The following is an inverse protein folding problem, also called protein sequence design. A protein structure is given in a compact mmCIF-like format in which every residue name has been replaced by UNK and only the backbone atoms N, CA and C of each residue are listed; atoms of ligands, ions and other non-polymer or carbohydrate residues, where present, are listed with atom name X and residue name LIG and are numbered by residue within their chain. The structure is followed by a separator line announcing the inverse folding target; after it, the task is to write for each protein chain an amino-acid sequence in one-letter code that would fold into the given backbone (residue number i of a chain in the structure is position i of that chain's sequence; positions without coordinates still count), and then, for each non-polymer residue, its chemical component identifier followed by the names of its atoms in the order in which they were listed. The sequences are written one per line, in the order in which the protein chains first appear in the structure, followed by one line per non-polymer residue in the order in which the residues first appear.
data_IF_397826586017
#
_entry.id   IF_397826586017
#
_cell.length_a   1.000
_cell.length_b   1.000
_cell.length_c   1.000
_cell.angle_alpha   90.00
_cell.angle_beta   90.00
_cell.angle_gamma   90.00
#
_symmetry.space_group_name_H-M   'P 1'
#
loop_
_entity.id
_entity.type
_entity.pdbx_description
1 polymer ?
#
# COMPACT_ATOMS: atom_id res chain seq x y z
N UNK A 1 5.49 18.25 -11.78
CA UNK A 1 4.72 17.72 -10.40
C UNK A 1 5.80 18.20 -9.69
N UNK A 2 7.04 16.89 -9.61
CA UNK A 2 7.72 17.30 -7.90
C UNK A 2 8.62 18.44 -8.31
N UNK A 3 9.24 18.40 -9.42
CA UNK A 3 10.25 19.52 -10.00
C UNK A 3 9.49 21.23 -9.86
N UNK A 4 8.46 21.37 -9.22
CA UNK A 4 7.23 22.36 -9.52
C UNK A 4 8.36 22.62 -8.00
N UNK A 5 8.61 22.12 -6.58
CA UNK A 5 9.03 22.56 -5.37
C UNK A 5 9.87 22.77 -5.25
N UNK A 6 11.22 22.76 -5.99
CA UNK A 6 12.43 23.40 -6.19
C UNK A 6 12.18 25.16 -6.89
N UNK A 7 10.98 25.43 -6.70
CA UNK A 7 10.53 26.83 -7.29
C UNK A 7 9.96 27.23 -5.36
N UNK A 8 9.46 26.53 -5.13
CA UNK A 8 8.96 27.48 -3.21
C UNK A 8 9.80 27.82 -2.88
N UNK A 9 9.50 28.94 -2.04
CA UNK A 9 10.72 29.35 -0.92
C UNK A 9 10.52 28.90 0.20
N UNK A 10 9.15 28.09 0.75
CA UNK A 10 9.17 26.97 1.84
C UNK A 10 9.68 25.52 1.76
N UNK A 11 10.16 25.21 2.86
CA UNK A 11 10.64 23.96 3.24
C UNK A 11 9.79 22.93 2.53
N UNK A 12 9.89 21.90 1.76
CA UNK A 12 8.92 20.93 1.54
C UNK A 12 9.61 19.87 1.56
N UNK A 13 8.95 18.30 1.54
CA UNK A 13 8.98 17.26 1.49
C UNK A 13 8.07 16.64 0.62
N UNK A 14 8.44 15.79 0.11
CA UNK A 14 8.02 15.13 -1.43
C UNK A 14 7.28 13.48 -0.33
N UNK A 15 6.40 12.94 -0.61
CA UNK A 15 5.89 11.93 -0.40
C UNK A 15 5.58 11.06 -1.59
N UNK A 16 6.37 9.76 -1.92
CA UNK A 16 5.83 8.95 -3.04
C UNK A 16 5.12 7.48 -2.75
N UNK A 17 4.07 7.83 -2.63
CA UNK A 17 2.91 6.93 -2.44
C UNK A 17 2.87 5.64 -3.56
N UNK A 18 3.15 4.40 -2.97
CA UNK A 18 2.95 3.04 -3.52
C UNK A 18 1.63 3.16 -3.65
N UNK A 19 0.74 1.79 -4.51
CA UNK A 19 -0.53 1.69 -4.63
C UNK A 19 -1.06 2.19 -3.59
N UNK A 20 -2.36 2.86 -3.90
CA UNK A 20 -3.17 2.82 -2.15
C UNK A 20 -4.28 1.98 -2.52
N UNK A 21 -4.45 1.62 -0.98
CA UNK A 21 -5.41 0.58 -1.07
C UNK A 21 -6.35 1.18 0.46
N UNK A 22 -7.44 0.24 0.39
CA UNK A 22 -7.99 0.47 1.72
C UNK A 22 -10.02 0.52 1.68
N UNK A 23 -10.47 1.05 2.35
CA UNK A 23 -12.16 0.50 2.39
C UNK A 23 -12.49 1.84 1.50
N UNK A 24 -13.53 1.39 0.49
CA UNK A 24 -13.79 1.75 -0.55
C UNK A 24 -12.74 1.60 -1.72
N UNK A 25 -11.65 0.66 -1.67
CA UNK A 25 -11.03 0.59 -2.83
C UNK A 25 -10.89 -0.57 -3.46
N UNK A 26 -11.71 -1.66 -3.75
CA UNK A 26 -12.33 -2.80 -4.07
C UNK A 26 -11.50 -3.20 -4.98
N UNK A 27 -11.04 -3.01 -6.02
CA UNK A 27 -10.64 -3.45 -7.27
C UNK A 27 -9.54 -4.86 -7.20
N UNK A 28 -8.60 -4.74 -6.21
CA UNK A 28 -7.83 -6.20 -5.84
C UNK A 28 -8.95 -7.44 -5.87
N UNK A 29 -9.97 -7.06 -4.83
CA UNK A 29 -10.79 -8.23 -4.00
C UNK A 29 -11.50 -8.37 -5.47
N UNK A 30 -12.33 -7.42 -5.78
CA UNK A 30 -13.15 -7.57 -7.32
C UNK A 30 -12.65 -8.52 -8.65
N UNK A 31 -11.12 -8.52 -8.62
CA UNK A 31 -10.33 -9.23 -9.90
C UNK A 31 -10.00 -10.72 -8.95
N UNK A 32 -9.72 -10.79 -7.74
CA UNK A 32 -9.49 -12.22 -7.28
C UNK A 32 -10.33 -13.08 -7.19
N UNK A 33 -11.78 -12.27 -7.10
CA UNK A 33 -13.06 -13.78 -7.29
C UNK A 33 -13.01 -14.18 -8.82
N UNK A 34 -12.31 -13.71 -9.36
CA UNK A 34 -12.45 -14.02 -10.95
C UNK A 34 -10.99 -14.36 -11.88
N UNK A 35 -10.29 -15.90 -11.47
CA UNK A 35 -8.89 -15.99 -11.64
C UNK A 35 -8.42 -16.03 -13.25
N UNK A 36 -9.97 -16.10 -13.80
CA UNK A 36 -9.86 -16.23 -15.44
C UNK A 36 -9.17 -14.45 -16.24
N UNK A 37 -9.93 -13.88 -15.05
CA UNK A 37 -9.05 -12.20 -15.70
C UNK A 37 -8.06 -11.19 -14.90
N UNK A 38 -7.41 -12.81 -14.78
CA UNK A 38 -6.05 -12.14 -13.80
C UNK A 38 -5.12 -12.07 -15.07
N UNK A 39 -4.45 -10.81 -14.76
CA UNK A 39 -3.70 -9.93 -15.85
C UNK A 39 -2.53 -11.05 -16.37
N UNK A 40 -2.34 -11.24 -17.74
CA UNK A 40 -0.97 -12.17 -18.14
C UNK A 40 0.23 -11.97 -17.61
N UNK A 41 0.61 -10.89 -17.41
CA UNK A 41 1.89 -10.75 -16.72
C UNK A 41 1.92 -10.24 -15.39
N UNK A 42 3.00 -11.07 -15.07
CA UNK A 42 3.36 -10.63 -13.48
C UNK A 42 4.11 -9.81 -13.12
N UNK A 43 4.48 -9.09 -12.15
CA UNK A 43 5.34 -7.93 -11.97
C UNK A 43 5.36 -7.74 -9.83
N UNK A 44 6.04 -6.89 -9.86
CA UNK A 44 6.85 -6.74 -8.47
C UNK A 44 5.13 -5.35 -8.15
N UNK A 45 4.42 -5.65 -6.76
CA UNK A 45 3.74 -4.42 -6.72
C UNK A 45 4.36 -4.29 -5.43
N UNK A 46 3.64 -3.03 -4.78
CA UNK A 46 3.73 -2.03 -3.50
C UNK A 46 3.19 -1.26 -3.30
N UNK A 47 2.61 -1.14 -1.87
CA UNK A 47 0.96 -0.48 -1.76
C UNK A 47 1.24 0.05 -0.23
N UNK A 48 0.18 0.78 0.05
CA UNK A 48 0.01 1.86 1.30
C UNK A 48 -1.31 1.49 1.81
N UNK A 49 -1.65 0.73 2.76
CA UNK A 49 -3.08 1.08 3.38
C UNK A 49 -3.08 3.02 3.78
N UNK A 50 -4.29 3.26 2.94
CA UNK A 50 -4.62 4.42 3.01
C UNK A 50 -4.20 5.51 4.23
N UNK A 51 -4.78 4.23 5.24
CA UNK A 51 -5.08 5.05 6.94
C UNK A 51 -3.09 5.29 7.38
N UNK A 52 -2.30 4.46 6.80
CA UNK A 52 -1.39 4.18 7.04
C UNK A 52 -0.43 5.56 6.24
N UNK A 53 -0.94 5.64 5.19
CA UNK A 53 -0.82 6.67 4.73
C UNK A 53 -0.46 8.61 5.07
N UNK A 54 -2.31 8.18 6.02
CA UNK A 54 -2.72 9.35 6.09
C UNK A 54 -1.88 9.76 7.94
N UNK A 55 -2.19 8.74 8.24
CA UNK A 55 -1.21 8.77 9.44
C UNK A 55 -0.14 9.15 9.49
N UNK A 56 1.44 8.61 8.63
CA UNK A 56 2.46 8.66 7.90
C UNK A 56 2.69 10.50 7.70
N UNK A 57 1.41 11.05 7.34
CA UNK A 57 1.51 12.52 6.74
C UNK A 57 1.71 13.55 7.80
N UNK A 58 0.41 12.98 9.19
CA UNK A 58 0.29 13.47 10.07
C UNK A 58 1.70 13.54 11.09
N UNK A 59 1.79 12.21 11.31
CA UNK A 59 3.59 12.26 11.75
C UNK A 59 4.77 12.96 11.50
N UNK A 60 4.81 12.91 9.96
CA UNK A 60 5.72 14.01 9.89
C UNK A 60 5.28 15.53 10.16
N UNK A 61 4.14 15.93 9.74
CA UNK A 61 3.68 17.73 10.44
C UNK A 61 3.65 17.62 11.45
N UNK A 62 3.60 16.28 12.52
CA UNK A 62 3.84 16.36 14.38
C UNK A 62 5.38 16.72 14.23
N UNK A 63 6.26 16.04 13.41
CA UNK A 63 7.81 16.23 13.82
C UNK A 63 8.33 17.42 13.40
N UNK A 64 7.44 18.08 12.19
CA UNK A 64 8.33 19.32 11.87
C UNK A 64 7.53 20.65 12.55
N UNK A 65 6.15 20.35 13.74
CA UNK A 65 5.64 20.61 14.70
C UNK A 65 6.70 20.91 15.97
N UNK A 66 7.46 19.73 16.59
CA UNK A 66 8.00 19.36 17.87
C UNK A 66 9.31 19.89 17.66
N UNK A 67 9.75 19.31 16.42
CA UNK A 67 11.66 19.33 16.60
C UNK A 67 11.60 21.32 15.55
N UNK A 68 12.46 22.05 16.49
CA UNK A 68 12.73 23.22 16.04
C UNK A 68 14.33 23.23 15.20
N UNK A 69 14.30 22.44 14.43
CA UNK A 69 15.62 22.58 13.74
C UNK A 69 15.05 21.97 12.48
N UNK A 70 15.87 22.47 11.32
CA UNK A 70 15.73 22.40 9.83
C UNK A 70 15.70 21.31 9.20
N UNK A 71 15.76 20.18 10.13
CA UNK A 71 16.06 19.10 9.31
C UNK A 71 14.83 17.92 10.30
N UNK A 72 14.59 18.36 10.52
CA UNK A 72 13.38 17.50 11.72
C UNK A 72 12.66 16.63 10.62
N UNK A 73 12.68 16.67 9.13
CA UNK A 73 12.04 15.75 8.27
C UNK A 73 13.04 15.73 7.00
N UNK A 74 13.22 14.34 6.04
CA UNK A 74 13.93 14.28 4.94
C UNK A 74 13.36 14.91 3.74
N UNK A 75 13.70 15.62 2.79
CA UNK A 75 13.17 16.29 1.64
C UNK A 75 12.07 15.23 0.92
N UNK A 76 12.51 13.63 1.04
CA UNK A 76 11.82 13.04 0.32
C UNK A 76 11.63 11.73 0.64
N UNK A 77 10.48 10.88 0.88
CA UNK A 77 9.78 9.75 1.83
C UNK A 77 9.55 8.82 0.80
N UNK A 78 9.69 7.47 0.30
CA UNK A 78 9.16 6.25 -0.28
C UNK A 78 7.99 6.02 0.77
N UNK A 79 6.57 5.94 0.34
CA UNK A 79 5.35 5.36 1.38
C UNK A 79 5.06 4.15 0.61
N UNK A 80 5.32 3.04 1.16
CA UNK A 80 4.80 1.86 1.11
C UNK A 80 5.24 0.97 2.16
N UNK A 81 4.33 -0.40 2.48
CA UNK A 81 4.25 -1.19 3.30
C UNK A 81 5.67 -2.06 3.06
N UNK A 82 5.72 -2.67 4.30
CA UNK A 82 7.14 -3.58 4.61
C UNK A 82 7.28 -4.28 3.07
N UNK A 83 5.97 -5.01 2.88
CA UNK A 83 5.92 -6.67 1.76
C UNK A 83 5.78 -5.90 0.44
N UNK A 84 7.32 -5.55 -0.13
CA UNK A 84 6.97 -5.67 -1.88
C UNK A 84 6.48 -6.97 -2.10
N UNK A 85 5.36 -7.07 -3.10
CA UNK A 85 5.17 -9.00 -3.27
C UNK A 85 4.19 -8.87 -4.57
N UNK A 86 4.46 -9.96 -5.57
CA UNK A 86 4.30 -9.84 -6.86
C UNK A 86 2.56 -9.61 -6.96
N UNK A 87 2.22 -9.06 -8.23
CA UNK A 87 0.44 -9.52 -8.66
C UNK A 87 -0.11 -10.73 -7.96
N UNK A 88 0.47 -11.59 -8.57
CA UNK A 88 -0.14 -12.78 -8.53
C UNK A 88 -0.20 -13.55 -6.89
N UNK A 89 1.05 -13.28 -6.17
CA UNK A 89 0.71 -14.00 -4.93
C UNK A 89 -0.49 -13.07 -3.84
N UNK A 90 -0.56 -11.80 -4.36
CA UNK A 90 -2.09 -11.27 -3.24
C UNK A 90 -3.01 -11.37 -3.98
N UNK A 91 -3.04 -11.47 -5.57
CA UNK A 91 -4.63 -12.30 -6.02
C UNK A 91 -4.85 -13.57 -5.52
N UNK A 92 -3.89 -14.07 -5.30
CA UNK A 92 -4.15 -15.70 -5.20
C UNK A 92 -3.97 -15.64 -3.17
N UNK A 93 -3.99 -14.94 -2.38
CA UNK A 93 -3.84 -14.84 -0.94
C UNK A 93 -5.24 -14.28 -0.44
N UNK A 94 -6.10 -13.56 -1.75
CA UNK A 94 -7.16 -12.61 -1.46
C UNK A 94 -8.10 -14.10 -1.64
N UNK A 95 -8.28 -14.43 -2.92
CA UNK A 95 -8.70 -15.55 -3.60
C UNK A 95 -8.98 -16.52 -2.92
N UNK A 96 -7.89 -16.98 -1.79
CA UNK A 96 -7.42 -18.21 -0.99
C UNK A 96 -8.99 -17.95 -0.03
N UNK A 97 -8.44 -16.25 0.47
CA UNK A 97 -9.65 -15.76 1.81
C UNK A 97 -10.85 -15.54 1.63
N UNK A 98 -11.24 -15.44 0.32
CA UNK A 98 -12.46 -15.59 -0.42
C UNK A 98 -13.32 -17.03 -0.94
N UNK A 99 -12.72 -17.94 -0.31
CA UNK A 99 -12.53 -19.24 -1.09
C UNK A 99 -13.03 -19.49 -2.41
N UNK A 100 -12.14 -18.96 -2.86
CA UNK A 100 -12.35 -19.03 -4.63
C UNK A 100 -11.70 -19.70 -5.28
N UNK A 101 -12.06 -20.70 -6.46
CA UNK A 101 -11.11 -21.66 -7.06
C UNK A 101 -10.46 -21.53 -7.42
N UNK A 102 -9.16 -21.71 -7.29
CA UNK A 102 -7.34 -21.02 -8.03
C UNK A 102 -7.07 -22.20 -9.13
N UNK A 103 -7.13 -22.31 -10.16
CA UNK A 103 -6.54 -23.42 -10.82
C UNK A 103 -4.99 -23.25 -10.53
N UNK A 104 -3.95 -24.68 -10.19
CA UNK A 104 -3.32 -25.07 -9.52
C UNK A 104 -2.12 -24.15 -10.79
N UNK A 105 -2.43 -24.09 -12.21
CA UNK A 105 -1.02 -23.81 -12.90
C UNK A 105 -1.29 -22.28 -12.97
N UNK A 106 -1.46 -21.57 -12.16
CA UNK A 106 -1.32 -20.13 -12.20
C UNK A 106 -0.45 -19.33 -11.34
N UNK A 107 0.76 -19.40 -11.75
CA UNK A 107 1.79 -18.97 -10.93
C UNK A 107 2.94 -18.31 -12.16
N UNK A 108 2.82 -17.80 -12.73
CA UNK A 108 3.31 -17.25 -14.04
C UNK A 108 4.97 -16.41 -13.36
N UNK A 109 5.87 -16.33 -13.44
CA UNK A 109 7.01 -15.59 -13.37
C UNK A 109 6.80 -14.08 -13.38
N UNK A 110 7.59 -13.71 -12.27
CA UNK A 110 7.67 -12.47 -12.09
C UNK A 110 8.38 -11.68 -12.95
N UNK A 111 7.96 -10.63 -13.91
CA UNK A 111 8.23 -10.18 -15.11
C UNK A 111 9.12 -8.94 -15.38
N UNK A 112 8.92 -8.11 -14.25
CA UNK A 112 8.90 -6.63 -14.25
C UNK A 112 8.29 -6.19 -12.64
N UNK A 113 8.59 -4.41 -12.64
CA UNK A 113 8.56 -3.80 -11.24
C UNK A 113 9.06 -3.63 -10.82
N UNK A 114 9.44 -3.08 -9.88
CA UNK A 114 10.33 -2.47 -8.56
C UNK A 114 9.55 -3.49 -7.45
N UNK A 115 10.94 -3.35 -6.34
CA UNK A 115 10.67 -3.52 -4.82
C UNK A 115 10.89 -2.20 -4.21
N UNK A 116 9.87 -1.41 -3.54
CA UNK A 116 10.54 -0.42 -3.29
C UNK A 116 10.83 -0.42 -1.56
N UNK A 117 11.88 0.43 -0.82
CA UNK A 117 12.17 0.49 0.81
C UNK A 117 11.48 1.34 1.05
N UNK A 118 10.98 1.05 2.11
CA UNK A 118 10.14 2.34 3.46
C UNK A 118 11.21 2.55 4.12
N UNK A 119 12.51 2.14 4.73
CA UNK A 119 13.23 2.25 5.70
C UNK A 119 13.68 3.61 5.79
N UNK A 120 13.51 4.49 5.15
CA UNK A 120 13.41 6.05 5.54
C UNK A 120 12.19 6.43 6.23
N UNK A 121 11.31 6.25 6.11
CA UNK A 121 9.66 5.86 6.37
C UNK A 121 9.86 5.32 8.21
N UNK A 122 10.12 4.52 8.07
CA UNK A 122 10.41 3.45 9.31
C UNK A 122 11.70 4.12 10.32
N UNK A 123 12.53 4.52 9.87
CA UNK A 123 13.90 5.23 10.49
C UNK A 123 13.20 6.86 10.95
N UNK A 124 12.11 7.36 11.01
CA UNK A 124 11.01 8.22 11.18
C UNK A 124 10.46 7.88 12.73
N UNK A 125 11.14 6.60 12.97
CA UNK A 125 10.01 6.02 14.40
C UNK A 125 8.26 6.14 13.78
N UNK A 126 7.88 5.47 12.97
CA UNK A 126 6.91 5.67 12.29
C UNK A 126 6.40 4.37 12.50
N UNK A 127 5.06 3.57 13.03
CA UNK A 127 4.76 2.62 12.93
C UNK A 127 3.94 2.25 12.14
N UNK A 128 3.80 1.26 11.34
CA UNK A 128 2.79 0.90 10.47
C UNK A 128 1.27 0.01 11.46
N UNK A 129 0.25 0.47 10.94
CA UNK A 129 -0.56 -0.43 11.08
C UNK A 129 -0.99 -1.61 10.48
N UNK A 130 -0.64 -1.43 9.07
CA UNK A 130 -0.65 -2.63 8.16
C UNK A 130 0.58 -2.71 7.73
N UNK A 131 1.47 -3.10 8.82
CA UNK A 131 3.18 -3.69 8.33
C UNK A 131 3.10 -4.65 6.78
N UNK A 132 2.22 -5.60 6.24
CA UNK A 132 2.14 -6.08 4.82
C UNK A 132 0.27 -6.19 4.46
N UNK A 133 0.59 -6.57 3.15
CA UNK A 133 -0.35 -6.82 2.40
C UNK A 133 -1.86 -7.85 3.08
N UNK A 134 -1.33 -8.68 4.05
CA UNK A 134 -2.12 -9.55 4.69
C UNK A 134 -2.95 -8.83 5.89
N UNK A 135 -2.03 -8.45 6.41
CA UNK A 135 -3.03 -7.63 7.31
C UNK A 135 -4.01 -6.82 7.06
N UNK A 136 -3.67 -5.70 5.87
CA UNK A 136 -4.45 -4.74 5.64
C UNK A 136 -5.53 -5.41 4.68
N UNK A 137 -5.52 -6.32 4.01
CA UNK A 137 -6.66 -6.83 2.83
C UNK A 137 -7.71 -7.93 3.87
N UNK A 138 -6.67 -8.49 5.20
CA UNK A 138 -7.80 -8.93 5.97
C UNK A 138 -8.63 -8.65 6.94
N UNK A 139 -8.19 -7.30 7.53
CA UNK A 139 -9.22 -6.06 8.01
C UNK A 139 -9.99 -5.72 6.49
N UNK A 140 -9.78 -4.99 5.17
CA UNK A 140 -10.87 -4.64 4.18
C UNK A 140 -11.90 -6.09 4.15
N UNK A 141 -11.70 -7.37 4.25
CA UNK A 141 -12.21 -8.37 3.64
C UNK A 141 -13.40 -8.59 5.04
N UNK A 142 -12.87 -8.47 5.83
CA UNK A 142 -13.76 -8.38 7.22
C UNK A 142 -15.05 -7.46 7.41
N UNK A 143 -14.38 -6.07 7.06
CA UNK A 143 -15.64 -5.38 6.69
C UNK A 143 -16.19 -4.96 5.88
N UNK A 144 -15.51 -5.87 4.59
CA UNK A 144 -16.77 -6.16 3.18
C UNK A 144 -17.55 -7.70 3.22
N UNK A 145 -17.25 -8.26 4.00
CA UNK A 145 -17.93 -9.70 4.49
C UNK A 145 -19.46 -8.77 5.40
N UNK A 146 -19.03 -8.00 6.73
CA UNK A 146 -19.75 -7.49 7.41
C UNK A 146 -20.95 -6.28 7.04
N UNK A 147 -20.36 -5.90 6.09
CA UNK A 147 -21.32 -5.08 5.31
C UNK A 147 -22.45 -5.54 4.42
N UNK A 148 -22.12 -6.49 3.77
CA UNK A 148 -22.85 -7.24 2.71
C UNK A 148 -24.00 -8.11 3.81
N UNK A 149 -23.54 -8.87 5.21
CA UNK A 149 -23.93 -9.09 6.00
C UNK A 149 -25.18 -8.34 6.47
N UNK A 150 -25.15 -6.52 6.56
CA UNK A 150 -26.04 -6.55 6.93
C UNK A 150 -26.88 -5.14 5.85
N UNK A 151 -26.53 -5.79 4.72
CA UNK A 151 -27.50 -5.08 3.78
C UNK A 151 -28.64 -6.40 3.34
N UNK A 152 -28.65 -7.67 3.82
CA UNK A 152 -29.71 -8.54 3.73
C UNK A 152 -30.67 -8.07 4.75
#
# INVERSE_FOLDING_TARGET
AERLLDSLTCNSTVLRLSGIYGTGRLRMINLAKSPESWPAKNSWTNRIHRDDAAAFMVHLIKNVLTVNTVNAVKPCYIVTDSKPVSQYEVLRWIATQLHTNIPASINPPVEGGKRLSNQAMLATGFILQYPDYQTGYQALLTEYIINQTASL
#
